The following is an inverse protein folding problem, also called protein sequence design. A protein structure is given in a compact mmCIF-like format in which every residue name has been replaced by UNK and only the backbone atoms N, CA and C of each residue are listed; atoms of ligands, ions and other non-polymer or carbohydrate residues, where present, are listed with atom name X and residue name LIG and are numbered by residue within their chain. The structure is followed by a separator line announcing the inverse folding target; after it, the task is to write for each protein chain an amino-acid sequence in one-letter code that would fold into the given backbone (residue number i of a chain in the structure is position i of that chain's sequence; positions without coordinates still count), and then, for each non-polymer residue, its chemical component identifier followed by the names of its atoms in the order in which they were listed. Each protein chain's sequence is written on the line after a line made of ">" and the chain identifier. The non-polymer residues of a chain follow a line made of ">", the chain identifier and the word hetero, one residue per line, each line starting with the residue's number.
data_IF_841035763771
#
_entry.id   IF_841035763771
#
_cell.length_a   1.000
_cell.length_b   1.000
_cell.length_c   1.000
_cell.angle_alpha   90.00
_cell.angle_beta   90.00
_cell.angle_gamma   90.00
#
_symmetry.space_group_name_H-M   'P 1'
#
loop_
_entity.id
_entity.type
_entity.pdbx_description
1 polymer ?
#
# COMPACT_ATOMS: atom_id res chain seq x y z
N UNK A 1 19.87 -0.67 -17.49
CA UNK A 1 18.86 -0.28 -16.32
C UNK A 1 18.03 1.10 -16.52
N UNK A 2 16.71 0.62 -16.82
CA UNK A 2 16.55 2.63 -16.80
C UNK A 2 15.37 2.78 -16.12
N UNK A 3 15.42 3.45 -15.33
CA UNK A 3 14.82 4.18 -14.13
C UNK A 3 14.14 5.57 -14.33
N UNK A 4 12.87 5.41 -14.92
CA UNK A 4 11.67 6.22 -14.93
C UNK A 4 11.04 7.16 -13.68
N UNK A 5 11.10 8.31 -13.36
CA UNK A 5 10.17 9.10 -12.41
C UNK A 5 8.99 9.36 -12.87
N UNK A 6 7.87 8.53 -12.18
CA UNK A 6 6.32 8.62 -12.88
C UNK A 6 5.40 9.55 -11.66
N UNK A 7 4.42 10.22 -12.40
CA UNK A 7 3.23 10.31 -11.46
C UNK A 7 2.35 9.71 -12.05
N UNK A 8 1.37 9.19 -11.04
CA UNK A 8 0.42 7.97 -11.81
C UNK A 8 -0.86 9.09 -10.92
N UNK A 9 -1.83 9.07 -11.67
CA UNK A 9 -3.21 9.61 -11.81
C UNK A 9 -3.80 8.70 -11.29
N UNK A 10 -4.51 8.66 -9.94
CA UNK A 10 -5.25 7.84 -9.34
C UNK A 10 -7.28 7.89 -9.91
N UNK A 11 -8.04 7.44 -10.14
CA UNK A 11 -9.21 7.78 -10.50
C UNK A 11 -10.12 8.55 -10.49
N UNK A 12 -9.58 8.96 -9.23
CA UNK A 12 -10.07 10.47 -8.33
C UNK A 12 -8.74 11.85 -8.72
N UNK A 13 -8.28 11.54 -9.64
CA UNK A 13 -7.03 12.26 -9.74
C UNK A 13 -6.05 12.61 -8.94
N UNK A 14 -5.58 11.88 -7.87
CA UNK A 14 -4.20 12.02 -6.97
C UNK A 14 -3.14 11.36 -7.45
N UNK A 15 -2.36 12.43 -7.46
CA UNK A 15 -1.11 12.15 -8.18
C UNK A 15 -0.16 11.69 -7.39
N UNK A 16 0.25 10.29 -7.46
CA UNK A 16 0.95 9.07 -7.15
C UNK A 16 2.45 9.70 -6.92
N UNK A 17 2.86 9.36 -6.69
CA UNK A 17 4.82 9.24 -7.09
C UNK A 17 5.22 7.80 -7.38
N UNK A 18 6.19 7.87 -8.20
CA UNK A 18 6.35 6.14 -8.80
C UNK A 18 7.41 6.49 -9.59
N UNK A 19 8.40 4.78 -9.47
CA UNK A 19 9.57 4.44 -10.28
C UNK A 19 9.10 3.66 -10.79
N UNK A 20 9.67 3.95 -12.17
CA UNK A 20 9.27 2.86 -12.92
C UNK A 20 11.13 2.19 -13.29
N UNK A 21 11.22 0.88 -12.98
CA UNK A 21 12.82 0.11 -13.75
C UNK A 21 12.11 -0.55 -14.63
N UNK A 22 13.14 -0.29 -15.84
CA UNK A 22 13.14 -1.20 -17.14
C UNK A 22 14.36 -1.78 -17.24
N UNK A 23 14.35 -3.09 -17.51
CA UNK A 23 15.46 -3.70 -18.37
C UNK A 23 15.75 -2.57 -19.92
N UNK A 24 17.30 -2.82 -20.03
CA UNK A 24 18.32 -2.39 -21.44
C UNK A 24 17.23 -2.79 -22.30
N UNK A 25 17.09 -4.30 -22.46
CA UNK A 25 16.57 -5.31 -22.90
C UNK A 25 14.73 -5.02 -22.87
N UNK A 26 14.19 -5.42 -23.86
CA UNK A 26 12.60 -5.53 -23.66
C UNK A 26 12.11 -6.20 -22.67
N UNK A 27 11.28 -6.06 -21.52
CA UNK A 27 10.94 -6.45 -20.46
C UNK A 27 10.10 -7.95 -21.06
N UNK A 28 10.16 -8.80 -20.45
CA UNK A 28 9.74 -10.09 -20.39
C UNK A 28 8.31 -10.36 -19.01
N UNK A 29 8.19 -9.31 -18.37
CA UNK A 29 6.86 -9.58 -17.35
C UNK A 29 6.81 -8.41 -17.24
N UNK A 30 5.78 -7.69 -16.41
CA UNK A 30 5.62 -6.74 -15.35
C UNK A 30 5.11 -7.32 -13.62
N UNK A 31 5.94 -6.16 -12.74
CA UNK A 31 5.99 -6.42 -11.44
C UNK A 31 5.44 -5.07 -10.90
N UNK A 32 3.76 -5.41 -10.15
CA UNK A 32 3.80 -3.98 -9.36
C UNK A 32 4.50 -4.59 -8.05
N UNK A 33 4.92 -3.56 -7.26
CA UNK A 33 5.39 -3.88 -5.70
C UNK A 33 4.26 -2.62 -5.25
N UNK A 34 3.27 -3.40 -4.19
CA UNK A 34 2.33 -2.74 -3.22
C UNK A 34 3.13 -2.81 -2.10
N UNK A 35 3.36 -1.45 -1.45
CA UNK A 35 4.19 -1.02 -0.10
C UNK A 35 3.01 -1.95 0.87
N UNK A 36 4.35 -1.93 2.05
CA UNK A 36 3.67 -2.09 3.42
C UNK A 36 3.23 -0.75 4.07
N UNK A 37 2.11 -0.15 4.99
CA UNK A 37 1.59 1.09 5.16
C UNK A 37 2.90 2.02 6.23
N UNK A 38 2.87 3.00 5.48
CA UNK A 38 4.16 3.67 6.22
C UNK A 38 5.63 3.07 5.28
N UNK A 39 5.49 3.10 4.68
CA UNK A 39 7.03 2.11 3.80
C UNK A 39 6.68 2.74 2.53
N UNK A 40 8.19 4.03 2.53
CA UNK A 40 8.44 4.53 1.16
C UNK A 40 8.44 3.48 0.11
N UNK A 41 8.43 3.51 -1.07
CA UNK A 41 9.08 2.83 -2.52
C UNK A 41 10.49 2.62 -2.25
N UNK A 42 11.09 4.07 -1.42
CA UNK A 42 12.19 3.83 -1.71
C UNK A 42 13.32 2.28 -0.95
N UNK A 43 12.53 2.08 -0.55
CA UNK A 43 12.80 0.58 0.48
C UNK A 43 12.77 -0.59 -0.37
N UNK A 44 11.90 -0.71 -1.26
CA UNK A 44 12.22 -1.64 -1.98
C UNK A 44 13.05 -1.89 -3.57
N UNK A 45 13.46 -0.58 -3.45
CA UNK A 45 14.56 -0.17 -4.72
C UNK A 45 15.47 -1.82 -4.98
N UNK A 46 16.06 -2.08 -4.09
CA UNK A 46 17.35 -2.77 -4.18
C UNK A 46 16.60 -4.51 -4.66
N UNK A 47 15.34 -4.66 -4.17
CA UNK A 47 14.75 -5.60 -4.80
C UNK A 47 14.08 -5.17 -6.63
N UNK A 48 13.83 -4.22 -6.35
CA UNK A 48 13.37 -3.62 -8.02
C UNK A 48 14.16 -4.00 -9.11
N UNK A 49 15.39 -3.43 -8.42
CA UNK A 49 16.77 -3.59 -9.13
C UNK A 49 16.83 -5.13 -9.40
N UNK A 50 17.13 -5.82 -8.72
CA UNK A 50 17.37 -7.32 -9.36
C UNK A 50 16.09 -8.22 -9.72
N UNK A 51 15.10 -7.46 -9.51
CA UNK A 51 14.02 -8.46 -10.88
C UNK A 51 13.94 -7.56 -11.78
N UNK A 52 14.71 -5.97 -11.92
CA UNK A 52 14.41 -5.95 -13.26
C UNK A 52 16.18 -6.39 -14.38
N UNK A 53 16.98 -6.67 -13.29
CA UNK A 53 18.12 -7.45 -14.01
C UNK A 53 17.52 -8.62 -14.64
N UNK A 54 16.12 -9.62 -13.97
CA UNK A 54 15.94 -10.42 -14.45
C UNK A 54 14.67 -10.42 -15.32
N UNK A 55 14.89 -9.07 -16.36
CA UNK A 55 13.93 -9.06 -17.15
C UNK A 55 12.45 -8.95 -17.23
N UNK A 56 11.92 -8.19 -15.62
CA UNK A 56 11.00 -7.66 -15.25
C UNK A 56 10.97 -6.19 -15.30
N UNK A 57 9.98 -5.25 -15.99
CA UNK A 57 9.53 -3.63 -15.49
C UNK A 57 9.05 -3.85 -14.81
N UNK A 58 9.63 -3.19 -13.56
CA UNK A 58 9.16 -3.28 -12.10
C UNK A 58 8.51 -1.68 -11.44
N UNK A 59 7.29 -1.84 -11.38
CA UNK A 59 6.91 -0.50 -11.03
C UNK A 59 6.48 -0.13 -9.34
N UNK A 60 7.46 0.88 -8.11
CA UNK A 60 7.58 0.88 -7.22
C UNK A 60 6.50 2.66 -6.98
N UNK A 61 5.48 2.34 -6.35
CA UNK A 61 4.94 3.54 -5.99
C UNK A 61 5.06 4.09 -4.27
N UNK A 62 4.36 5.21 -4.03
CA UNK A 62 3.98 5.59 -2.68
C UNK A 62 2.57 6.20 -2.87
N UNK A 63 1.73 5.41 -2.06
CA UNK A 63 0.21 5.44 -1.54
C UNK A 63 0.18 6.68 -1.11
N UNK A 64 -1.18 6.99 -1.56
CA UNK A 64 -1.61 8.90 -1.09
C UNK A 64 -1.12 9.23 -0.05
N UNK A 65 -0.87 10.20 0.54
CA UNK A 65 -0.14 10.91 1.67
C UNK A 65 1.01 10.33 2.41
N UNK A 66 1.89 9.32 1.74
CA UNK A 66 2.69 8.96 2.21
C UNK A 66 4.41 9.20 1.13
N UNK A 67 5.31 9.70 1.68
CA UNK A 67 6.60 9.97 1.24
C UNK A 67 6.56 11.00 -0.05
N UNK A 68 6.78 10.45 -0.76
CA UNK A 68 6.71 11.35 -2.61
C UNK A 68 5.43 11.50 -2.71
N UNK A 69 4.36 10.85 -2.40
CA UNK A 69 2.77 10.86 -3.41
C UNK A 69 2.24 11.82 -2.00
N UNK A 70 2.74 12.60 -0.90
CA UNK A 70 2.19 13.96 0.06
C UNK A 70 2.77 15.13 -0.75
N UNK A 71 1.13 15.29 -0.29
CA UNK A 71 1.02 16.91 -0.83
C UNK A 71 0.91 17.83 0.14
N UNK A 72 1.96 18.16 1.32
CA UNK A 72 1.79 19.03 2.19
C UNK A 72 1.58 17.96 3.31
N UNK A 73 0.33 19.21 4.21
CA UNK A 73 0.38 19.15 5.67
C UNK A 73 -0.88 17.61 5.49
N UNK A 74 -0.45 16.50 6.31
CA UNK A 74 -1.60 15.49 6.87
C UNK A 74 -2.76 15.87 7.60
N UNK A 75 -2.67 17.30 7.84
CA UNK A 75 -4.05 17.34 9.08
C UNK A 75 -5.02 18.35 8.04
N UNK A 76 -6.30 17.37 7.90
CA UNK A 76 -7.15 17.45 7.22
C UNK A 76 -6.98 16.64 5.73
N UNK A 77 -5.81 16.21 5.78
CA UNK A 77 -5.74 15.44 4.32
C UNK A 77 -7.08 13.84 4.71
N UNK A 78 -7.86 13.96 3.56
CA UNK A 78 -8.97 13.14 3.18
C UNK A 78 -8.78 11.98 2.35
N UNK A 79 -8.09 10.80 3.48
CA UNK A 79 -7.84 9.53 2.31
C UNK A 79 -8.06 8.37 3.64
N UNK A 80 -8.38 7.21 3.29
CA UNK A 80 -9.00 6.00 4.25
C UNK A 80 -7.70 5.03 3.60
N UNK A 81 -7.87 4.17 4.64
CA UNK A 81 -6.80 2.50 3.89
C UNK A 81 -7.47 1.90 3.23
N UNK A 82 -8.66 1.96 2.85
CA UNK A 82 -9.41 1.02 2.21
C UNK A 82 -9.32 2.19 0.50
N UNK A 83 -8.54 3.08 0.43
CA UNK A 83 -7.97 4.18 -0.98
C UNK A 83 -6.81 3.60 -1.24
N UNK A 84 -6.73 2.87 -0.30
CA UNK A 84 -5.05 2.41 -0.47
C UNK A 84 -5.00 1.02 -1.71
N UNK A 85 -6.42 0.43 -1.73
CA UNK A 85 -6.68 -0.92 -2.10
C UNK A 85 -7.27 -0.26 -3.27
N UNK A 86 -8.52 0.65 -3.21
CA UNK A 86 -9.25 0.55 -4.44
C UNK A 86 -8.79 1.96 -5.75
N UNK A 87 -8.11 2.61 -5.12
CA UNK A 87 -7.60 3.85 -6.07
C UNK A 87 -5.82 3.69 -6.29
N UNK A 88 -5.31 3.32 -5.67
CA UNK A 88 -3.90 3.45 -5.71
C UNK A 88 -3.39 2.55 -6.09
N UNK A 89 -3.48 1.15 -5.57
CA UNK A 89 -3.20 -0.58 -6.10
C UNK A 89 -3.57 -0.03 -7.81
N UNK A 90 -5.31 0.10 -7.69
CA UNK A 90 -5.49 0.06 -8.89
C UNK A 90 -4.80 0.86 -10.04
N UNK A 91 -4.78 2.14 -9.86
CA UNK A 91 -4.00 3.07 -10.60
C UNK A 91 -2.40 2.47 -10.89
N UNK A 92 -1.90 1.61 -10.25
CA UNK A 92 -0.32 1.10 -10.40
C UNK A 92 -0.72 0.09 -11.10
N UNK A 93 -1.29 -0.82 -10.90
CA UNK A 93 -2.06 -2.04 -12.21
C UNK A 93 -2.48 -1.45 -13.47
N UNK A 94 -3.28 -0.47 -13.60
CA UNK A 94 -3.75 -0.02 -14.79
C UNK A 94 -2.47 0.78 -15.45
N UNK A 95 -1.42 1.46 -14.85
CA UNK A 95 0.04 2.04 -16.06
C UNK A 95 0.57 0.51 -16.50
N UNK A 96 0.48 -0.53 -15.62
CA UNK A 96 1.32 -1.61 -16.30
C UNK A 96 0.78 -1.68 -16.91
N UNK A 97 -0.52 -2.16 -17.27
CA UNK A 97 -1.31 -2.74 -17.83
C UNK A 97 -1.71 -2.20 -19.12
N UNK A 98 -1.85 -0.71 -19.43
CA UNK A 98 -1.73 -0.27 -20.32
C UNK A 98 -0.08 0.10 -21.01
N UNK A 99 0.55 -0.28 -20.49
CA UNK A 99 2.30 0.70 -21.10
C UNK A 99 2.99 -0.89 -21.40
N UNK A 100 1.90 -2.04 -21.05
CA UNK A 100 2.29 -3.62 -21.71
C UNK A 100 1.49 -4.28 -21.40
N UNK A 101 0.42 -4.20 -22.70
CA UNK A 101 -0.48 -4.65 -22.81
C UNK A 101 -0.34 -6.64 -23.17
N UNK A 102 0.20 -6.82 -23.27
CA UNK A 102 0.66 -8.32 -23.58
C UNK A 102 1.47 -8.96 -22.77
N UNK A 103 2.17 -8.54 -21.90
CA UNK A 103 3.23 -8.90 -20.69
C UNK A 103 2.34 -9.51 -19.59
N UNK A 104 2.61 -10.88 -18.90
CA UNK A 104 1.96 -10.98 -17.90
C UNK A 104 2.71 -10.61 -16.48
N UNK A 105 1.21 -9.47 -16.22
CA UNK A 105 1.45 -9.20 -14.76
C UNK A 105 1.65 -10.20 -13.53
N UNK A 106 2.71 -9.66 -12.63
CA UNK A 106 2.73 -10.13 -11.14
C UNK A 106 2.95 -9.23 -10.46
N UNK A 107 1.98 -9.46 -8.81
CA UNK A 107 2.27 -8.49 -7.64
C UNK A 107 3.01 -9.03 -6.68
N UNK A 108 3.78 -8.17 -5.88
CA UNK A 108 4.24 -8.67 -4.70
C UNK A 108 3.63 -7.38 -3.88
N UNK A 109 3.11 -8.07 -2.83
CA UNK A 109 2.48 -7.47 -1.25
C UNK A 109 3.07 -7.44 -0.45
N UNK A 110 3.40 -6.23 0.31
CA UNK A 110 4.35 -6.70 1.47
C UNK A 110 3.57 -5.93 2.42
N UNK A 111 3.38 -6.42 3.49
CA UNK A 111 2.15 -6.37 4.42
C UNK A 111 0.38 -6.13 4.25
N UNK A 112 0.44 -4.89 4.20
CA UNK A 112 -0.90 -3.73 3.98
C UNK A 112 -0.94 -4.19 2.24
N UNK A 113 0.22 -4.19 1.75
CA UNK A 113 -0.29 -4.00 0.21
C UNK A 113 -0.18 -5.48 -0.45
N UNK A 114 -0.18 -6.53 0.36
CA UNK A 114 -0.94 -7.93 -0.34
C UNK A 114 -2.60 -7.94 0.82
N UNK A 115 -2.67 -7.32 1.55
CA UNK A 115 -3.75 -7.41 2.46
C UNK A 115 -5.27 -6.58 1.62
N UNK A 116 -4.63 -5.38 0.77
CA UNK A 116 -5.42 -4.80 0.16
C UNK A 116 -5.58 -4.99 -1.54
N UNK A 117 -5.03 -5.82 -1.70
CA UNK A 117 -4.85 -6.08 -3.65
C UNK A 117 -5.85 -6.52 -3.94
N UNK A 118 -6.70 -7.22 -3.10
CA UNK A 118 -8.52 -7.81 -3.59
C UNK A 118 -9.60 -6.72 -3.40
N UNK A 119 -8.90 -5.32 -3.37
CA UNK A 119 -10.02 -4.16 -3.44
C UNK A 119 -9.95 -3.48 -4.18
N UNK A 120 -8.95 -3.85 -5.65
CA UNK A 120 -8.26 -3.00 -6.70
C UNK A 120 -9.50 -3.78 -7.65
N UNK A 121 -10.34 -2.67 -8.08
CA UNK A 121 -11.43 -3.29 -9.46
C UNK A 121 -10.89 -4.25 -10.40
N UNK A 122 -9.24 -3.87 -10.97
CA UNK A 122 -8.80 -4.45 -11.78
C UNK A 122 -7.61 -5.37 -11.72
N UNK A 123 -7.96 -6.12 -10.15
CA UNK A 123 -6.88 -6.84 -9.86
C UNK A 123 -6.89 -8.60 -10.45
N UNK A 124 -7.45 -8.66 -11.42
CA UNK A 124 -7.61 -9.52 -12.85
C UNK A 124 -6.57 -9.34 -13.48
N UNK A 125 -5.99 -8.40 -13.75
CA UNK A 125 -4.66 -8.42 -14.33
C UNK A 125 -3.71 -8.78 -13.90
N UNK A 126 -3.58 -9.21 -12.49
CA UNK A 126 -2.17 -9.97 -12.01
C UNK A 126 -2.71 -11.27 -12.07
N UNK A 127 -1.45 -12.18 -12.34
CA UNK A 127 -1.87 -13.41 -13.01
C UNK A 127 -1.19 -14.47 -11.45
N UNK A 128 -0.43 -13.59 -11.00
CA UNK A 128 -0.02 -14.29 -9.66
C UNK A 128 0.71 -13.52 -9.15
N UNK A 129 0.51 -13.60 -7.38
CA UNK A 129 1.10 -12.39 -6.04
C UNK A 129 1.98 -13.48 -4.98
N UNK A 130 2.81 -12.76 -4.84
CA UNK A 130 3.58 -13.09 -3.74
C UNK A 130 3.40 -11.98 -2.89
N UNK A 131 3.05 -12.44 -1.69
CA UNK A 131 2.71 -12.15 -0.46
C UNK A 131 3.60 -12.06 0.76
N UNK A 132 4.13 -11.12 0.89
CA UNK A 132 5.80 -10.88 2.27
C UNK A 132 4.89 -10.31 3.18
N UNK A 133 5.07 -11.03 4.53
CA UNK A 133 4.65 -10.45 6.21
C UNK A 133 3.41 -10.13 5.96
N UNK A 134 1.79 -10.35 4.76
CA UNK A 134 1.07 -10.50 5.45
C UNK A 134 0.11 -11.65 5.70
N UNK A 135 -0.39 -10.67 6.95
CA UNK A 135 -1.02 -11.31 7.76
C UNK A 135 -2.66 -11.35 7.95
N UNK A 136 -3.58 -11.71 8.87
CA UNK A 136 -4.68 -11.14 9.54
C UNK A 136 -3.78 -10.34 10.58
N UNK A 137 -4.39 -8.95 10.43
CA UNK A 137 -4.04 -8.19 11.64
C UNK A 137 -4.86 -7.63 12.87
N UNK A 138 -5.58 -9.18 12.76
CA UNK A 138 -6.57 -9.19 13.97
C UNK A 138 -5.68 -9.13 15.65
N UNK A 139 -5.72 -8.57 16.37
CA UNK A 139 -5.15 -8.38 17.81
C UNK A 139 -4.77 -10.11 18.48
N UNK A 140 -6.08 -10.30 18.41
CA UNK A 140 -5.93 -11.94 19.73
C UNK A 140 -5.25 -12.91 18.84
N UNK A 141 -4.69 -12.61 17.77
CA UNK A 141 -3.62 -14.06 17.30
C UNK A 141 -1.89 -13.08 16.98
N UNK A 142 -2.32 -12.10 17.54
CA UNK A 142 -0.58 -11.43 17.41
C UNK A 142 0.01 -12.46 18.39
N UNK A 143 1.44 -12.40 18.23
CA UNK A 143 2.25 -13.31 19.75
C UNK A 143 2.67 -11.97 21.01
N UNK A 144 2.66 -12.84 21.92
CA UNK A 144 3.26 -12.22 23.11
C UNK A 144 4.37 -11.81 23.05
N UNK A 145 5.39 -10.62 23.49
CA UNK A 145 4.50 -9.47 24.06
C UNK A 145 3.99 -8.29 23.26
N UNK A 146 4.24 -8.67 21.85
CA UNK A 146 4.19 -7.54 20.86
C UNK A 146 2.62 -6.90 20.26
N UNK A 147 1.53 -8.17 20.92
CA UNK A 147 0.32 -7.84 21.40
C UNK A 147 -0.34 -6.89 22.48
N UNK A 148 0.39 -6.70 23.13
CA UNK A 148 0.70 -5.77 24.26
C UNK A 148 0.69 -4.20 23.76
N UNK A 149 1.74 -4.54 22.64
CA UNK A 149 2.17 -3.05 22.24
C UNK A 149 1.02 -2.56 21.14
N UNK A 150 0.61 -3.84 20.68
CA UNK A 150 -0.34 -3.43 19.24
C UNK A 150 -1.72 -2.94 19.88
N UNK A 151 -1.68 -3.48 21.13
CA UNK A 151 -3.10 -3.13 21.71
C UNK A 151 -3.58 -1.54 22.32
N UNK A 152 -1.79 -0.80 22.35
CA UNK A 152 -1.77 -0.05 23.26
C UNK A 152 -2.29 1.00 21.97
N UNK A 153 -1.18 0.82 20.51
CA UNK A 153 -1.20 1.13 19.45
C UNK A 153 -2.59 2.06 18.79
N UNK A 154 -3.38 0.78 18.94
CA UNK A 154 -4.65 0.60 18.04
C UNK A 154 -5.83 1.27 19.11
N UNK A 155 -5.88 1.31 20.19
CA UNK A 155 -6.79 1.74 21.12
C UNK A 155 -6.35 2.85 21.89
N UNK A 156 -4.94 3.52 22.10
CA UNK A 156 -4.73 4.58 22.76
C UNK A 156 -4.29 5.67 21.99
N UNK A 157 -2.77 5.19 21.10
CA UNK A 157 -1.99 6.13 20.40
C UNK A 157 -2.47 6.58 19.30
N UNK A 158 -2.85 5.68 18.33
CA UNK A 158 -3.95 5.79 16.88
C UNK A 158 -5.00 7.35 17.39
N UNK A 159 -5.76 6.76 18.57
CA UNK A 159 -7.04 7.73 18.58
C UNK A 159 -6.39 8.75 18.88
N UNK A 160 -5.81 8.83 20.14
CA UNK A 160 -5.34 10.57 20.40
C UNK A 160 -4.75 10.90 19.74
N UNK A 161 -3.43 10.59 19.50
CA UNK A 161 -2.65 11.19 18.28
C UNK A 161 -3.66 11.67 17.01
N UNK A 162 -4.27 11.24 16.43
CA UNK A 162 -5.12 11.87 15.08
C UNK A 162 -6.09 12.58 15.93
N UNK A 163 -6.85 12.55 16.85
CA UNK A 163 -7.76 13.44 17.38
C UNK A 163 -7.21 15.33 17.55
N UNK A 164 -5.22 14.65 18.06
CA UNK A 164 -5.08 15.87 18.94
C UNK A 164 -4.58 16.75 17.86
N UNK A 165 -3.45 16.02 16.92
CA UNK A 165 -2.84 16.59 15.52
C UNK A 165 -3.31 16.26 14.60
N UNK A 166 -4.38 15.50 14.46
CA UNK A 166 -5.05 15.49 12.82
C UNK A 166 -4.40 14.30 11.72
N UNK A 167 -3.01 13.09 12.49
CA UNK A 167 -2.74 12.34 11.83
C UNK A 167 -1.96 11.58 12.80
N UNK A 168 -1.40 10.39 12.30
CA UNK A 168 -0.79 9.77 13.13
C UNK A 168 0.73 9.66 13.02
N UNK A 169 1.58 10.32 14.27
CA UNK A 169 2.68 10.31 14.33
C UNK A 169 3.86 9.69 14.08
N UNK A 170 3.32 8.18 13.19
CA UNK A 170 4.48 7.18 12.85
C UNK A 170 5.85 7.38 12.63
N UNK A 171 6.18 8.23 12.20
CA UNK A 171 7.71 8.32 12.06
C UNK A 171 8.21 8.54 13.48
N UNK A 172 7.74 8.91 14.35
CA UNK A 172 7.98 9.62 15.95
C UNK A 172 8.48 8.52 16.84
N UNK A 173 7.62 7.65 16.48
CA UNK A 173 8.02 6.35 16.89
C UNK A 173 8.60 4.85 15.91
N UNK A 174 8.98 5.34 15.18
CA UNK A 174 10.26 4.51 14.05
C UNK A 174 9.19 3.52 13.72
N UNK A 175 7.70 4.17 13.17
CA UNK A 175 7.33 2.84 12.46
C UNK A 175 6.76 2.89 11.15
N UNK A 176 7.83 3.72 10.12
CA UNK A 176 7.79 4.04 8.89
C UNK A 176 7.74 5.69 8.74
N UNK A 177 6.96 6.30 7.96
CA UNK A 177 6.08 7.47 7.19
C UNK A 177 4.88 8.06 8.17
N UNK A 178 4.68 8.92 8.48
CA UNK A 178 3.33 9.52 9.47
C UNK A 178 2.03 9.15 8.24
N UNK A 179 1.54 8.59 9.28
CA UNK A 179 -0.36 8.40 8.71
C UNK A 179 -1.46 9.09 8.54
N UNK A 180 -1.86 9.58 7.90
CA UNK A 180 -3.15 10.39 7.27
C UNK A 180 -4.26 9.69 8.32
N UNK A 181 -4.99 10.84 9.12
CA UNK A 181 -5.85 10.32 9.98
C UNK A 181 -6.80 9.61 9.81
N UNK A 182 -7.63 9.24 8.81
CA UNK A 182 -8.44 8.33 8.45
C UNK A 182 -7.72 6.82 8.39
N UNK A 183 -6.71 6.97 6.96
CA UNK A 183 -6.08 5.86 7.20
C UNK A 183 -5.49 5.23 8.47
N UNK A 184 -5.15 5.92 9.91
CA UNK A 184 -4.65 5.06 10.59
C UNK A 184 -5.78 4.51 11.27
N UNK A 185 -6.80 5.19 11.23
CA UNK A 185 -8.21 4.95 11.88
C UNK A 185 -8.88 3.69 11.68
N UNK A 186 -9.05 3.80 10.29
CA UNK A 186 -9.32 2.58 9.93
C UNK A 186 -8.72 1.59 9.66
N UNK A 187 -7.35 1.54 9.82
CA UNK A 187 -6.35 0.25 9.88
C UNK A 187 -6.65 -0.19 11.48
N UNK A 188 -6.67 0.39 12.41
CA UNK A 188 -6.99 0.43 13.70
C UNK A 188 -8.07 -0.32 14.02
N UNK A 189 -9.24 0.45 13.34
CA UNK A 189 -10.83 -0.72 13.27
C UNK A 189 -10.67 -1.73 12.85
N UNK A 190 -10.15 -2.22 11.83
CA UNK A 190 -9.87 -3.53 10.92
C UNK A 190 -9.22 -4.57 12.10
N UNK A 191 -7.79 -3.89 12.09
CA UNK A 191 -7.06 -4.67 13.55
C UNK A 191 -7.86 -5.11 14.55
N UNK A 192 -8.90 -4.59 15.19
CA UNK A 192 -9.22 -4.61 16.17
C UNK A 192 -10.87 -5.98 15.79
N UNK A 193 -11.21 -5.47 14.46
CA UNK A 193 -12.34 -6.73 14.05
C UNK A 193 -12.20 -8.12 14.32
N UNK A 194 -13.07 -8.70 14.70
CA UNK A 194 -12.86 -10.56 14.56
C UNK A 194 -12.04 -10.87 13.11
N UNK A 195 -12.98 -10.18 12.07
CA UNK A 195 -12.43 -11.15 11.18
C UNK A 195 -11.56 -9.82 9.95
N UNK A 196 -10.62 -9.03 10.51
CA UNK A 196 -9.83 -8.18 9.73
C UNK A 196 -11.10 -7.58 8.50
N UNK A 197 -10.49 -7.15 7.71
CA UNK A 197 -11.42 -6.68 6.56
C UNK A 197 -12.43 -7.15 5.92
N UNK A 198 -12.75 -8.73 6.24
CA UNK A 198 -13.91 -9.69 5.96
C UNK A 198 -14.72 -9.37 6.82
N UNK A 199 -14.82 -8.65 8.10
CA UNK A 199 -15.85 -8.19 8.65
C UNK A 199 -16.56 -6.47 8.06
N UNK A 200 -16.07 -6.24 7.18
CA UNK A 200 -16.45 -5.07 6.26
C UNK A 200 -16.84 -5.47 5.30
N UNK A 201 -17.01 -6.22 4.65
CA UNK A 201 -17.56 -6.46 3.51
C UNK A 201 -19.41 -6.11 3.13
N UNK A 202 -19.66 -5.97 2.50
CA UNK A 202 -21.23 -5.61 2.38
C UNK A 202 -21.49 -4.58 3.25
N UNK A 203 -20.68 -3.97 4.02
CA UNK A 203 -20.63 -2.83 4.76
C UNK A 203 -20.15 -1.54 4.35
N UNK A 204 -19.27 -1.22 4.23
CA UNK A 204 -17.95 -0.30 3.91
C UNK A 204 -17.09 -0.84 3.13
N UNK A 205 -17.03 -1.23 2.58
CA UNK A 205 -16.01 -2.63 1.10
C UNK A 205 -17.42 -3.39 0.55
N UNK A 206 -17.35 -2.94 -0.85
CA UNK A 206 -18.30 -3.88 -1.72
C UNK A 206 -17.52 -4.79 -1.57
N UNK A 207 -18.37 -6.08 -1.75
CA UNK A 207 -18.03 -7.05 -2.69
C UNK A 207 -17.71 -7.47 -3.65
N UNK A 208 -16.86 -7.84 -4.64
CA UNK A 208 -16.28 -7.93 -6.00
C UNK A 208 -16.52 -9.00 -6.28
#
# INVERSE_FOLDING_TARGET
>A
MQIETLSLAARDGYPLSALLLTPDDAPRRTLVLNPALGVPKEFYRRFAEAATERGYAVLLYDYRGIAGSRRGSLRGFDATFRDYGTLDIAAAIELLASRYPTLPMFALGHSAGGQLLGLAHNHAHVQRVVMVACSVGTLPLMPRPFRYLARFMMHAFIPLTTALLGYAPAKAVGWGEDLPREVAREWAVWCKADRYLASFFGKTIAQQ
#
